data_IF_948683932750
#
_entry.id   IF_948683932750
#
_cell.length_a   1.000
_cell.length_b   1.000
_cell.length_c   1.000
_cell.angle_alpha   90.00
_cell.angle_beta   90.00
_cell.angle_gamma   90.00
#
_symmetry.space_group_name_H-M   'P 1'
#
loop_
_entity.id
_entity.type
_entity.pdbx_description
1 polymer ?
#
# COMPACT_ATOMS: atom_id res chain seq x y z
N UNK A 1 1.92 -15.67 5.18
CA UNK A 1 2.15 -14.64 3.42
C UNK A 1 1.72 -13.17 3.52
N UNK A 2 1.51 -12.86 4.73
CA UNK A 2 1.10 -11.91 5.48
C UNK A 2 2.71 -11.19 5.57
N UNK A 3 3.70 -11.21 6.23
CA UNK A 3 5.15 -11.01 6.72
C UNK A 3 5.40 -10.19 5.39
N UNK A 4 5.56 -10.78 4.53
CA UNK A 4 6.92 -10.33 3.55
C UNK A 4 5.54 -8.92 2.91
N UNK A 5 4.17 -8.79 2.63
CA UNK A 5 3.68 -7.92 2.37
C UNK A 5 3.66 -7.10 3.37
N UNK A 6 3.73 -7.21 4.23
CA UNK A 6 3.59 -6.10 5.69
C UNK A 6 5.19 -5.32 5.50
N UNK A 7 5.79 -5.97 5.16
CA UNK A 7 7.60 -5.40 4.95
C UNK A 7 7.60 -4.61 3.99
N UNK A 8 6.87 -5.37 2.86
CA UNK A 8 7.41 -4.65 1.65
C UNK A 8 6.20 -3.24 1.63
N UNK A 9 4.80 -3.62 2.34
CA UNK A 9 4.13 -2.05 2.25
C UNK A 9 4.65 -1.09 2.96
N UNK A 10 5.45 -1.47 4.33
CA UNK A 10 6.46 -0.62 5.03
C UNK A 10 7.14 -0.26 4.18
N UNK A 11 8.04 -0.97 3.33
CA UNK A 11 9.47 -0.17 2.48
C UNK A 11 8.93 0.52 1.43
N UNK A 12 7.86 0.17 0.73
CA UNK A 12 7.31 0.25 -0.38
C UNK A 12 5.95 0.10 -0.79
N UNK A 13 5.27 1.07 0.18
CA UNK A 13 3.62 0.98 0.17
C UNK A 13 3.04 0.98 -0.93
N UNK A 14 2.78 1.13 -2.10
CA UNK A 14 2.57 0.86 -3.57
C UNK A 14 3.09 -0.37 -4.01
N UNK A 15 3.99 -1.04 -3.95
CA UNK A 15 4.00 -2.23 -4.10
C UNK A 15 3.24 -3.25 -2.83
N UNK A 16 3.29 -3.09 -2.05
CA UNK A 16 1.99 -3.83 -1.05
C UNK A 16 0.51 -3.59 -1.19
N UNK A 17 0.30 -2.40 -1.90
CA UNK A 17 -1.28 -2.09 -2.27
C UNK A 17 -1.43 -3.11 -3.78
N UNK A 18 0.14 -2.99 -4.64
CA UNK A 18 -0.12 -3.76 -6.01
C UNK A 18 -0.45 -4.84 -5.75
N UNK A 19 0.83 -5.88 -5.34
CA UNK A 19 0.25 -6.91 -4.88
C UNK A 19 -1.11 -7.78 -3.98
N UNK A 20 -1.48 -6.47 -3.67
CA UNK A 20 -3.03 -6.75 -3.43
C UNK A 20 -4.21 -6.53 -4.04
N UNK A 21 -3.95 -5.62 -4.73
CA UNK A 21 -5.25 -5.41 -5.73
C UNK A 21 -4.82 -4.82 -7.30
N UNK A 22 -3.31 -4.73 -7.54
CA UNK A 22 -2.85 -4.67 -9.11
C UNK A 22 -3.39 -3.26 -9.48
N UNK A 23 -3.28 -3.51 -10.41
CA UNK A 23 -3.93 -1.46 -11.50
C UNK A 23 -4.65 -1.29 -10.90
N UNK A 24 -5.61 -0.94 -9.58
CA UNK A 24 -6.70 -0.96 -9.16
C UNK A 24 -6.45 0.80 -9.10
N UNK A 25 -7.87 1.15 -8.99
CA UNK A 25 -7.59 2.50 -8.18
C UNK A 25 -7.27 3.16 -7.11
N UNK A 26 -7.13 2.13 -5.90
CA UNK A 26 -6.30 2.11 -4.74
C UNK A 26 -5.00 1.95 -5.04
N UNK A 27 -4.25 1.23 -6.26
CA UNK A 27 -2.80 2.01 -6.12
C UNK A 27 -2.24 3.37 -6.83
N UNK A 28 -3.28 3.73 -7.65
CA UNK A 28 -2.75 5.25 -7.65
C UNK A 28 -2.93 6.03 -6.44
N UNK A 29 -4.02 6.10 -5.93
CA UNK A 29 -4.11 6.66 -4.76
C UNK A 29 -3.39 6.37 -3.84
N UNK A 30 -2.88 5.03 -3.90
CA UNK A 30 -1.44 5.11 -2.33
C UNK A 30 -0.19 5.79 -3.08
N UNK A 31 -0.10 5.96 -4.27
CA UNK A 31 1.16 6.57 -5.16
C UNK A 31 0.79 7.62 -5.02
N UNK A 32 -0.22 8.81 -4.56
CA UNK A 32 -0.80 9.53 -4.62
C UNK A 32 -0.49 10.50 -2.98
N UNK A 33 -0.87 9.46 -2.44
CA UNK A 33 -0.82 9.99 -0.77
C UNK A 33 0.71 9.85 -0.52
N UNK A 34 1.42 8.59 -1.14
CA UNK A 34 3.21 8.33 -0.81
C UNK A 34 3.56 9.77 -1.13
N UNK A 35 3.32 10.42 -2.21
CA UNK A 35 4.15 11.56 -2.78
C UNK A 35 3.63 12.74 -2.42
N UNK A 36 2.14 12.75 -1.22
CA UNK A 36 1.68 13.77 -0.27
C UNK A 36 2.17 14.03 1.19
N UNK A 37 2.87 12.68 1.45
CA UNK A 37 3.47 12.22 2.40
C UNK A 37 3.66 10.84 2.73
N UNK A 38 4.65 10.46 3.47
CA UNK A 38 4.76 9.20 3.44
C UNK A 38 3.76 8.30 4.01
N UNK A 39 3.51 8.89 5.18
CA UNK A 39 3.16 8.22 6.47
C UNK A 39 1.49 7.81 5.96
N UNK A 40 0.69 8.85 5.10
CA UNK A 40 -1.10 8.60 4.66
C UNK A 40 -0.92 7.50 3.55
N UNK A 41 0.52 7.05 2.59
CA UNK A 41 0.75 6.24 1.97
C UNK A 41 0.75 4.69 2.95
N UNK A 42 1.53 4.76 3.24
CA UNK A 42 1.51 3.68 4.67
C UNK A 42 0.15 3.39 5.53
N UNK A 43 -0.90 4.11 5.71
CA UNK A 43 -1.90 4.19 6.60
C UNK A 43 -2.89 3.40 5.56
N UNK A 44 -2.53 4.14 4.29
CA UNK A 44 -3.52 3.55 3.15
C UNK A 44 -3.49 1.89 2.91
N UNK A 45 -1.82 1.72 3.03
CA UNK A 45 -1.65 0.32 2.42
C UNK A 45 -1.90 -0.76 3.25
N UNK A 46 -1.72 -0.40 4.41
CA UNK A 46 -2.01 -1.00 5.81
C UNK A 46 -3.80 -1.31 5.56
N UNK A 47 -4.41 -0.33 5.67
CA UNK A 47 -6.06 -0.52 5.44
C UNK A 47 -6.15 -1.61 4.57
N UNK A 48 -5.96 -1.47 3.17
CA UNK A 48 -5.82 -2.17 1.69
C UNK A 48 -5.95 -3.69 2.39
N UNK A 49 -4.38 -3.73 3.40
CA UNK A 49 -4.19 -5.49 3.08
C UNK A 49 -4.66 -5.98 4.34
N UNK A 50 -5.19 -5.16 5.55
CA UNK A 50 -6.20 -5.82 6.61
C UNK A 50 -7.77 -5.81 6.16
N UNK A 51 -8.06 -4.96 5.11
CA UNK A 51 -9.45 -5.11 4.82
C UNK A 51 -9.73 -6.10 3.91
N UNK A 52 -8.55 -7.28 3.18
CA UNK A 52 -9.18 -7.95 2.28
C UNK A 52 -7.65 -9.27 3.18
#
# INVERSE_FOLDING_TARGET
MDLIRIIVAILLPPLGVFLQVGFAGAFWLNILLTLLGYIPGIIHAVWIIARR
#
